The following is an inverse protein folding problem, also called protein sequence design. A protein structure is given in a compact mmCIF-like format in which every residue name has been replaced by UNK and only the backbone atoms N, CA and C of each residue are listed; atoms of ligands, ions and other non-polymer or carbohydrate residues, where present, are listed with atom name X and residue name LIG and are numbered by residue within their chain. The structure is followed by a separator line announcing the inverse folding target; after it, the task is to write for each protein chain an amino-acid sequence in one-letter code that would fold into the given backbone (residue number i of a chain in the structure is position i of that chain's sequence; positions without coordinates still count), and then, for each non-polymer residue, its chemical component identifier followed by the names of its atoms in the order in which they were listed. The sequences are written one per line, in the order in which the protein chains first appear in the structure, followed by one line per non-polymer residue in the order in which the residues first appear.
data_IF_396568861268
#
_entry.id   IF_396568861268
#
_cell.length_a   1.000
_cell.length_b   1.000
_cell.length_c   1.000
_cell.angle_alpha   90.00
_cell.angle_beta   90.00
_cell.angle_gamma   90.00
#
_symmetry.space_group_name_H-M   'P 1'
#
loop_
_entity.id
_entity.type
_entity.pdbx_description
1 polymer ?
#
# COMPACT_ATOMS: atom_id res chain seq x y z
N UNK A 1 -47.98 -93.14 -18.55
CA UNK A 1 -46.92 -92.95 -18.18
C UNK A 1 -46.33 -91.86 -18.64
N UNK A 2 -45.95 -90.61 -18.45
CA UNK A 2 -45.81 -89.53 -18.66
C UNK A 2 -44.68 -88.79 -18.27
N UNK A 3 -43.52 -88.90 -19.61
CA UNK A 3 -42.05 -87.83 -19.27
C UNK A 3 -42.02 -86.97 -18.56
N UNK A 4 -41.69 -86.29 -17.75
CA UNK A 4 -41.48 -84.91 -17.46
C UNK A 4 -40.40 -84.30 -18.53
N UNK A 5 -40.39 -83.18 -19.10
CA UNK A 5 -39.76 -82.69 -20.24
C UNK A 5 -38.76 -82.00 -19.33
N UNK A 6 -37.55 -81.95 -19.62
CA UNK A 6 -36.14 -81.13 -19.43
C UNK A 6 -36.35 -79.76 -19.56
N UNK A 7 -36.36 -79.05 -18.74
CA UNK A 7 -36.43 -77.49 -19.00
C UNK A 7 -34.80 -76.81 -19.52
N UNK A 8 -34.86 -76.17 -20.53
CA UNK A 8 -33.51 -76.17 -21.12
C UNK A 8 -33.07 -74.65 -20.32
N UNK A 9 -32.05 -74.96 -19.32
CA UNK A 9 -31.99 -73.26 -18.56
C UNK A 9 -31.57 -72.30 -19.18
N UNK A 10 -31.73 -71.15 -19.28
CA UNK A 10 -32.09 -70.00 -20.15
C UNK A 10 -30.01 -69.53 -20.36
N UNK A 11 -29.62 -69.87 -21.70
CA UNK A 11 -28.08 -69.41 -21.87
C UNK A 11 -27.93 -67.54 -22.36
N UNK A 12 -27.71 -67.49 -21.03
CA UNK A 12 -27.01 -65.80 -20.50
C UNK A 12 -26.72 -65.95 -21.46
N UNK A 13 -26.74 -64.48 -22.24
CA UNK A 13 -26.38 -63.87 -23.68
C UNK A 13 -24.91 -63.89 -23.72
N UNK A 14 -23.57 -64.41 -24.10
CA UNK A 14 -22.64 -64.21 -24.17
C UNK A 14 -21.54 -62.82 -24.48
N UNK A 15 -22.77 -61.64 -24.88
CA UNK A 15 -22.79 -60.53 -24.89
C UNK A 15 -22.89 -59.55 -23.86
N UNK A 16 -23.20 -60.03 -22.70
CA UNK A 16 -23.46 -59.27 -21.34
C UNK A 16 -21.75 -59.65 -20.63
N UNK A 17 -21.28 -60.82 -21.15
CA UNK A 17 -20.13 -61.43 -20.12
C UNK A 17 -19.25 -60.67 -20.78
N UNK A 18 -19.49 -60.14 -22.33
CA UNK A 18 -17.90 -59.52 -23.16
C UNK A 18 -18.03 -57.58 -22.46
N UNK A 19 -19.88 -57.12 -22.35
CA UNK A 19 -19.77 -56.08 -21.69
C UNK A 19 -19.36 -56.12 -20.32
N UNK A 20 -19.67 -56.92 -19.69
CA UNK A 20 -18.95 -57.25 -18.31
C UNK A 20 -17.57 -56.57 -18.14
N UNK A 21 -17.07 -57.87 -19.09
CA UNK A 21 -15.45 -57.57 -18.94
C UNK A 21 -14.82 -55.84 -19.43
N UNK A 22 -15.83 -55.97 -20.52
CA UNK A 22 -14.79 -54.03 -21.01
C UNK A 22 -15.38 -53.51 -20.18
N UNK A 23 -16.22 -53.18 -19.48
CA UNK A 23 -16.50 -52.23 -17.99
C UNK A 23 -15.59 -52.55 -17.56
N UNK A 24 -15.57 -53.61 -16.60
CA UNK A 24 -14.08 -53.80 -15.70
C UNK A 24 -12.82 -53.44 -15.90
N UNK A 25 -12.71 -53.43 -17.06
CA UNK A 25 -11.12 -53.76 -17.37
C UNK A 25 -10.90 -51.43 -17.68
N UNK A 26 -12.43 -51.22 -18.44
CA UNK A 26 -12.65 -49.43 -18.26
C UNK A 26 -12.16 -48.90 -16.65
N UNK A 27 -13.06 -49.97 -15.83
CA UNK A 27 -13.06 -48.91 -14.85
C UNK A 27 -11.51 -49.23 -13.73
N UNK A 28 -11.08 -50.02 -14.27
CA UNK A 28 -9.54 -50.40 -13.52
C UNK A 28 -8.44 -49.58 -14.24
N UNK A 29 -8.62 -49.17 -15.79
CA UNK A 29 -7.50 -48.27 -15.99
C UNK A 29 -8.50 -47.45 -15.34
N UNK A 30 -9.31 -46.37 -15.25
CA UNK A 30 -9.52 -45.48 -14.67
C UNK A 30 -9.05 -45.36 -13.50
N UNK A 31 -9.47 -46.05 -12.95
CA UNK A 31 -8.65 -46.06 -11.05
C UNK A 31 -7.39 -46.14 -11.11
N UNK A 32 -6.39 -47.15 -11.79
CA UNK A 32 -5.24 -46.96 -12.32
C UNK A 32 -4.57 -45.88 -12.30
N UNK A 33 -5.07 -45.15 -13.70
CA UNK A 33 -4.67 -43.73 -13.78
C UNK A 33 -5.05 -42.16 -13.30
N UNK A 34 -6.21 -42.75 -12.01
CA UNK A 34 -6.36 -41.44 -10.98
C UNK A 34 -5.58 -41.92 -10.09
N UNK A 35 -5.46 -43.08 -9.36
CA UNK A 35 -4.03 -43.72 -8.28
C UNK A 35 -2.61 -42.95 -8.96
N UNK A 36 -2.40 -43.80 -10.01
CA UNK A 36 -1.20 -42.53 -10.84
C UNK A 36 -1.13 -41.22 -10.28
N UNK A 37 -2.05 -40.70 -10.79
CA UNK A 37 -2.26 -39.26 -11.22
C UNK A 37 -2.18 -38.55 -9.37
N UNK A 38 -3.01 -39.41 -8.54
CA UNK A 38 -2.86 -39.06 -7.51
C UNK A 38 -1.49 -39.07 -6.84
N UNK A 39 -0.47 -39.53 -7.24
CA UNK A 39 1.25 -40.19 -6.72
C UNK A 39 2.03 -39.45 -7.62
N UNK A 40 1.53 -38.77 -8.89
CA UNK A 40 2.05 -37.77 -9.68
C UNK A 40 2.21 -36.25 -8.85
N UNK A 41 0.69 -35.85 -8.25
CA UNK A 41 0.81 -35.00 -7.70
C UNK A 41 1.20 -34.72 -5.93
N UNK A 42 1.56 -35.67 -5.44
CA UNK A 42 1.74 -36.13 -4.26
C UNK A 42 3.13 -35.39 -4.03
N UNK A 43 3.45 -34.38 -3.67
CA UNK A 43 5.05 -33.30 -3.47
C UNK A 43 5.21 -32.59 -5.03
N UNK A 44 3.89 -32.21 -5.50
CA UNK A 44 4.34 -31.07 -6.36
C UNK A 44 2.72 -30.57 -6.69
N UNK A 45 3.19 -29.28 -7.48
CA UNK A 45 2.01 -27.90 -7.61
C UNK A 45 1.19 -28.77 -8.57
N UNK A 46 -0.05 -28.56 -8.32
CA UNK A 46 -1.13 -28.84 -9.63
C UNK A 46 -1.07 -27.91 -10.61
N UNK A 47 -1.69 -28.18 -12.04
CA UNK A 47 -1.69 -27.46 -12.91
C UNK A 47 -2.76 -26.22 -12.68
N UNK A 48 -2.37 -25.33 -13.08
CA UNK A 48 -2.77 -23.82 -13.08
C UNK A 48 -2.37 -23.15 -11.75
N UNK A 49 -1.43 -23.09 -11.66
CA UNK A 49 -0.73 -22.73 -10.12
C UNK A 49 0.12 -21.65 -10.36
N UNK A 50 -0.26 -20.58 -9.90
CA UNK A 50 1.05 -19.51 -10.36
C UNK A 50 1.37 -18.72 -8.61
N UNK A 51 2.20 -18.15 -8.58
CA UNK A 51 2.78 -17.38 -7.77
C UNK A 51 2.98 -15.37 -8.34
N UNK A 52 2.14 -14.87 -8.43
CA UNK A 52 1.87 -13.76 -8.84
C UNK A 52 1.62 -13.75 -10.66
N UNK A 53 3.02 -13.31 -11.81
CA UNK A 53 2.79 -13.63 -12.73
C UNK A 53 4.14 -14.82 -13.33
N UNK A 54 4.19 -15.37 -12.01
CA UNK A 54 5.32 -16.84 -12.69
C UNK A 54 4.05 -18.08 -12.68
N UNK A 55 4.35 -19.03 -13.64
CA UNK A 55 3.57 -20.40 -13.54
C UNK A 55 4.58 -21.22 -12.58
N UNK A 56 3.96 -21.93 -11.39
CA UNK A 56 4.53 -23.16 -10.89
C UNK A 56 4.03 -24.48 -11.25
N UNK A 57 3.18 -24.39 -12.23
CA UNK A 57 2.64 -25.59 -12.39
C UNK A 57 3.75 -26.73 -12.55
N UNK A 58 2.98 -27.94 -11.91
CA UNK A 58 4.04 -29.13 -11.73
C UNK A 58 5.22 -28.99 -11.13
N UNK A 59 5.60 -27.86 -10.72
CA UNK A 59 7.38 -28.10 -9.76
C UNK A 59 7.07 -28.94 -8.92
N UNK A 60 8.13 -29.49 -8.64
CA UNK A 60 8.29 -29.96 -7.33
C UNK A 60 8.87 -28.70 -6.01
N UNK A 61 8.93 -29.33 -4.90
CA UNK A 61 8.84 -28.24 -3.79
C UNK A 61 9.93 -27.40 -4.02
N UNK A 62 11.13 -28.38 -4.16
CA UNK A 62 12.59 -27.71 -3.99
C UNK A 62 12.85 -27.22 -5.97
N UNK A 63 12.20 -26.74 -6.65
CA UNK A 63 12.02 -26.36 -7.91
C UNK A 63 11.37 -24.63 -7.28
N UNK A 64 10.06 -24.78 -6.58
CA UNK A 64 9.53 -24.01 -6.59
C UNK A 64 10.02 -22.97 -5.44
N UNK A 65 10.95 -23.50 -4.34
CA UNK A 65 11.68 -22.60 -3.34
C UNK A 65 13.14 -22.37 -4.14
N UNK A 66 13.44 -22.57 -5.24
CA UNK A 66 14.86 -21.76 -6.33
C UNK A 66 14.00 -20.87 -6.88
N UNK A 67 12.56 -20.56 -7.08
CA UNK A 67 12.00 -19.68 -7.88
C UNK A 67 11.50 -18.92 -6.77
N UNK A 68 11.31 -18.84 -5.94
CA UNK A 68 10.59 -17.98 -4.56
C UNK A 68 11.75 -17.14 -4.32
N UNK A 69 13.11 -17.98 -4.05
CA UNK A 69 14.60 -17.19 -3.80
C UNK A 69 14.65 -16.22 -4.77
N UNK A 70 14.87 -16.87 -6.00
CA UNK A 70 15.61 -15.91 -7.07
C UNK A 70 14.17 -14.76 -7.21
N UNK A 71 12.97 -14.90 -7.63
CA UNK A 71 12.07 -13.83 -7.58
C UNK A 71 12.21 -12.68 -6.65
N UNK A 72 12.72 -13.43 -5.13
CA UNK A 72 13.11 -12.40 -4.27
C UNK A 72 14.39 -11.57 -4.25
N UNK A 73 14.75 -12.03 -4.96
CA UNK A 73 16.30 -11.14 -5.30
C UNK A 73 16.29 -10.57 -6.57
N UNK A 74 15.34 -10.88 -7.59
CA UNK A 74 15.04 -9.89 -8.50
C UNK A 74 13.98 -8.52 -7.93
N UNK A 75 13.55 -9.13 -6.85
CA UNK A 75 12.44 -7.75 -6.78
C UNK A 75 12.73 -6.66 -6.66
N UNK A 76 12.64 -6.08 -7.09
CA UNK A 76 12.78 -3.85 -6.75
C UNK A 76 11.91 -3.37 -6.63
N UNK A 77 11.35 -2.44 -5.66
CA UNK A 77 10.68 -1.43 -5.90
C UNK A 77 11.21 0.04 -6.41
N UNK A 78 10.58 0.77 -7.21
CA UNK A 78 10.89 1.56 -7.69
C UNK A 78 9.68 2.76 -6.95
N UNK A 79 9.88 3.44 -6.19
CA UNK A 79 9.39 4.77 -5.89
C UNK A 79 9.69 6.24 -5.94
N UNK A 80 8.44 6.39 -6.87
CA UNK A 80 8.95 7.99 -7.78
C UNK A 80 7.84 8.82 -7.18
N UNK A 81 7.86 10.12 -7.61
CA UNK A 81 6.85 11.23 -7.38
C UNK A 81 7.72 12.09 -6.96
N UNK A 82 6.70 13.75 -6.93
CA UNK A 82 6.85 15.04 -6.40
C UNK A 82 8.74 15.47 -6.26
N UNK A 83 9.14 15.09 -7.23
CA UNK A 83 10.76 15.20 -7.81
C UNK A 83 12.02 14.48 -6.88
N UNK A 84 11.16 13.05 -6.12
CA UNK A 84 11.59 12.13 -5.57
C UNK A 84 11.66 10.50 -6.06
N UNK A 85 12.69 9.64 -6.36
CA UNK A 85 12.77 8.84 -6.66
C UNK A 85 14.28 8.24 -5.89
N UNK A 86 13.51 6.69 -5.54
CA UNK A 86 14.22 5.83 -4.81
C UNK A 86 13.55 4.73 -4.90
N UNK A 87 15.14 3.45 -5.47
CA UNK A 87 14.46 1.75 -5.64
C UNK A 87 15.50 1.32 -4.55
N UNK A 88 14.30 -0.07 -4.18
CA UNK A 88 14.75 -0.65 -2.82
C UNK A 88 14.77 -2.14 -3.83
N UNK A 89 15.83 -2.53 -3.38
CA UNK A 89 16.04 -3.78 -3.57
C UNK A 89 15.18 -4.93 -2.06
N UNK A 90 15.17 -5.95 -2.35
CA UNK A 90 14.84 -7.09 -0.69
C UNK A 90 15.78 -7.23 -0.08
N UNK A 91 16.68 -6.88 0.01
CA UNK A 91 17.95 -6.77 0.90
C UNK A 91 18.08 -5.06 1.32
N UNK A 92 17.66 -4.30 0.75
CA UNK A 92 17.44 -3.11 1.41
C UNK A 92 16.34 -2.80 1.95
N UNK A 93 14.86 -3.69 1.70
CA UNK A 93 14.13 -3.49 2.56
C UNK A 93 13.77 -4.64 4.00
N UNK A 94 14.89 -4.67 4.05
CA UNK A 94 15.51 -6.16 5.04
C UNK A 94 14.56 -7.88 4.84
N UNK A 95 14.09 -7.53 3.45
CA UNK A 95 13.12 -8.56 3.36
C UNK A 95 13.79 -10.35 3.49
N UNK A 96 13.38 -11.00 4.18
CA UNK A 96 13.50 -12.43 4.35
C UNK A 96 12.87 -13.35 4.10
N UNK A 97 12.79 -14.30 3.20
CA UNK A 97 11.88 -15.61 2.76
C UNK A 97 12.46 -17.05 3.46
N UNK A 98 11.64 -17.86 4.71
CA UNK A 98 11.64 -18.55 4.58
C UNK A 98 11.04 -19.49 3.77
N UNK A 99 11.61 -19.75 2.45
CA UNK A 99 11.15 -20.49 1.32
C UNK A 99 10.55 -21.89 1.30
N UNK A 100 11.36 -22.83 1.92
CA UNK A 100 10.79 -23.69 2.60
C UNK A 100 9.91 -24.13 3.38
N UNK A 101 9.41 -22.98 4.38
CA UNK A 101 8.28 -23.31 5.47
C UNK A 101 6.76 -22.57 4.60
N UNK A 102 7.36 -21.66 3.31
CA UNK A 102 6.27 -21.03 2.18
C UNK A 102 5.63 -21.94 1.61
N UNK A 103 6.88 -22.73 0.96
CA UNK A 103 6.26 -23.92 -0.08
C UNK A 103 5.68 -25.11 0.65
N UNK A 104 5.73 -25.39 1.96
CA UNK A 104 5.47 -26.52 2.80
C UNK A 104 3.79 -26.09 2.76
N UNK A 105 3.79 -24.66 3.30
CA UNK A 105 2.06 -24.15 3.32
C UNK A 105 1.53 -24.23 2.21
N UNK A 106 1.68 -23.73 1.01
CA UNK A 106 1.11 -24.05 -0.34
C UNK A 106 0.99 -25.25 -0.61
N UNK A 107 1.74 -26.54 -0.43
CA UNK A 107 1.09 -27.27 -0.76
C UNK A 107 0.50 -28.23 0.63
N UNK A 108 0.36 -28.03 1.76
CA UNK A 108 -0.87 -28.32 2.58
C UNK A 108 -1.98 -28.11 2.23
N UNK A 109 -1.79 -27.13 1.56
CA UNK A 109 -3.58 -26.26 1.14
C UNK A 109 -4.21 -27.58 -0.27
N UNK A 110 -3.08 -27.98 -1.29
CA UNK A 110 -3.19 -28.75 -1.96
C UNK A 110 -3.40 -30.15 -1.59
N UNK A 111 -4.69 -30.84 -1.83
CA UNK A 111 -5.14 -32.20 -1.82
C UNK A 111 -5.26 -32.94 -3.46
N UNK A 112 -3.81 -33.97 -3.09
CA UNK A 112 -3.86 -34.52 -4.41
C UNK A 112 -4.97 -35.53 -4.75
N UNK A 113 -5.74 -36.00 -4.12
CA UNK A 113 -6.65 -37.04 -4.43
C UNK A 113 -7.88 -35.92 -5.34
N UNK A 114 -7.78 -34.62 -5.13
CA UNK A 114 -9.11 -33.68 -5.95
C UNK A 114 -8.36 -33.42 -7.01
N UNK A 115 -7.35 -34.15 -7.85
CA UNK A 115 -6.33 -33.48 -9.17
C UNK A 115 -7.31 -33.52 -10.08
N UNK A 116 -8.31 -34.24 -10.50
CA UNK A 116 -8.96 -34.35 -11.25
C UNK A 116 -10.26 -33.25 -11.46
N UNK A 117 -10.63 -32.82 -10.35
CA UNK A 117 -11.38 -31.07 -9.93
C UNK A 117 -10.30 -30.12 -10.52
N UNK A 118 -9.31 -30.41 -9.35
CA UNK A 118 -8.59 -29.01 -9.48
C UNK A 118 -7.67 -28.62 -10.43
N UNK A 119 -7.21 -29.63 -11.36
CA UNK A 119 -6.73 -29.56 -13.01
C UNK A 119 -7.28 -28.36 -13.67
N UNK A 120 -8.69 -27.76 -13.63
CA UNK A 120 -9.29 -27.13 -14.16
C UNK A 120 -9.51 -25.45 -13.56
N UNK A 121 -9.05 -25.69 -12.30
CA UNK A 121 -9.09 -24.03 -11.09
C UNK A 121 -7.82 -23.12 -11.38
N UNK A 122 -7.87 -21.94 -11.68
CA UNK A 122 -6.59 -21.24 -11.19
C UNK A 122 -6.47 -20.76 -10.30
N UNK A 123 -4.79 -21.18 -9.37
CA UNK A 123 -4.63 -20.80 -8.38
C UNK A 123 -3.25 -19.75 -7.89
N UNK A 124 -3.72 -18.78 -7.18
CA UNK A 124 -2.66 -17.48 -7.39
C UNK A 124 -1.95 -18.05 -5.95
N UNK A 125 -1.13 -18.48 -5.25
CA UNK A 125 -0.36 -18.24 -4.40
C UNK A 125 0.40 -17.09 -3.55
N UNK A 126 0.05 -16.08 -4.23
CA UNK A 126 1.14 -14.98 -4.19
C UNK A 126 0.66 -14.05 -2.78
N UNK A 127 -0.75 -14.20 -2.20
CA UNK A 127 -1.17 -13.83 -1.15
C UNK A 127 -0.27 -14.61 0.36
N UNK A 128 0.05 -15.70 0.13
CA UNK A 128 0.93 -16.58 1.03
C UNK A 128 2.96 -16.02 1.32
N UNK A 129 2.66 -16.09 0.24
CA UNK A 129 4.54 -15.08 -0.49
C UNK A 129 4.41 -13.62 0.62
N UNK A 130 3.59 -12.39 0.23
CA UNK A 130 3.39 -11.43 1.10
C UNK A 130 3.44 -11.66 2.22
N UNK A 131 2.77 -12.80 3.13
CA UNK A 131 2.64 -12.76 4.48
C UNK A 131 4.36 -12.97 5.51
N UNK A 132 5.41 -13.07 4.39
CA UNK A 132 6.40 -13.49 5.25
C UNK A 132 7.85 -12.23 4.97
N UNK A 133 7.15 -11.08 4.80
CA UNK A 133 8.07 -10.08 5.12
C UNK A 133 8.54 -9.76 6.18
N UNK A 134 9.63 -8.96 6.98
CA UNK A 134 9.98 -8.48 8.07
C UNK A 134 9.70 -6.90 7.70
N UNK A 135 9.27 -6.06 8.20
CA UNK A 135 8.26 -4.01 8.20
C UNK A 135 9.80 -3.97 8.93
N UNK A 136 11.17 -4.08 9.73
CA UNK A 136 11.32 -3.30 10.48
C UNK A 136 12.54 -2.26 9.99
N UNK A 137 13.33 -3.23 8.75
CA UNK A 137 14.01 -2.59 8.33
C UNK A 137 14.29 -1.48 7.42
N UNK A 138 13.00 -1.87 5.93
CA UNK A 138 12.19 -1.05 5.11
C UNK A 138 12.31 0.68 5.34
N UNK A 139 10.88 0.71 6.60
CA UNK A 139 10.90 1.94 7.43
C UNK A 139 11.91 2.88 7.49
N UNK A 140 13.14 2.69 8.13
CA UNK A 140 14.31 3.24 8.15
C UNK A 140 15.33 3.32 7.11
N UNK A 141 15.54 2.55 6.06
CA UNK A 141 15.92 2.48 4.72
C UNK A 141 15.09 4.47 4.30
N UNK A 142 13.59 3.82 3.93
CA UNK A 142 12.91 4.78 3.05
C UNK A 142 13.11 6.39 4.21
N UNK A 143 12.85 6.12 5.55
CA UNK A 143 13.23 7.53 5.92
C UNK A 143 14.25 8.01 6.01
N UNK A 144 15.17 7.32 6.22
CA UNK A 144 16.81 8.06 6.26
C UNK A 144 16.87 8.97 4.34
N UNK A 145 16.13 7.96 3.36
CA UNK A 145 15.83 8.63 1.38
C UNK A 145 15.39 9.87 2.10
N UNK A 146 14.53 9.75 2.57
CA UNK A 146 13.22 11.04 2.59
C UNK A 146 13.75 12.03 3.18
N UNK A 147 14.51 11.80 4.50
CA UNK A 147 15.30 12.98 5.12
C UNK A 147 15.68 13.59 4.39
N UNK A 148 16.85 12.96 3.72
CA UNK A 148 18.13 13.47 3.09
C UNK A 148 17.22 14.30 1.84
N UNK A 149 16.34 13.76 0.74
CA UNK A 149 15.11 14.96 -0.45
C UNK A 149 15.39 15.87 0.83
N UNK A 150 14.59 15.75 1.86
CA UNK A 150 14.16 16.98 2.43
C UNK A 150 14.81 17.97 2.76
N UNK A 151 15.99 17.79 3.21
CA UNK A 151 17.00 18.39 3.55
C UNK A 151 17.44 19.50 2.32
N UNK A 152 17.05 19.47 1.16
CA UNK A 152 17.09 20.31 -0.04
C UNK A 152 15.57 20.96 -0.44
N UNK A 153 14.24 20.25 0.00
CA UNK A 153 13.21 20.37 -0.68
C UNK A 153 12.75 21.76 0.31
N UNK A 154 11.44 22.31 0.01
CA UNK A 154 11.23 23.50 0.38
C UNK A 154 10.00 22.59 1.43
N UNK A 155 10.02 23.53 2.37
CA UNK A 155 8.90 22.97 3.70
C UNK A 155 7.54 23.51 3.18
N UNK A 156 6.26 23.46 3.79
CA UNK A 156 5.06 23.98 3.83
C UNK A 156 5.58 25.61 4.58
N UNK A 157 4.78 26.58 4.04
CA UNK A 157 4.90 27.94 4.66
C UNK A 157 2.84 28.16 5.11
N UNK A 158 2.96 28.11 6.42
CA UNK A 158 1.83 28.13 7.48
C UNK A 158 0.96 29.36 6.44
N UNK A 159 -0.45 29.55 6.69
CA UNK A 159 -1.23 30.68 6.20
C UNK A 159 -0.99 31.44 7.58
N UNK A 160 -0.43 32.97 7.42
CA UNK A 160 -0.31 33.85 8.44
C UNK A 160 -1.31 35.15 8.59
N UNK A 161 -1.14 35.64 9.72
CA UNK A 161 -2.04 37.12 9.70
C UNK A 161 -0.71 38.23 9.13
N UNK A 162 -0.80 39.31 8.30
CA UNK A 162 0.47 40.47 8.49
C UNK A 162 -0.45 41.56 7.88
N UNK A 163 0.05 42.66 8.12
CA UNK A 163 0.00 43.94 7.01
C UNK A 163 -0.22 44.06 6.01
N UNK A 164 -1.13 44.40 5.04
CA UNK A 164 -0.96 44.96 4.01
C UNK A 164 -1.19 46.00 3.53
N UNK A 165 -0.06 46.55 3.11
CA UNK A 165 0.28 48.18 2.91
C UNK A 165 -0.85 48.71 1.79
N UNK A 166 -1.51 47.63 0.84
CA UNK A 166 -2.76 48.26 0.00
C UNK A 166 -3.73 48.50 0.19
N UNK A 167 -4.04 47.46 1.34
CA UNK A 167 -5.39 47.77 2.12
C UNK A 167 -5.05 48.55 3.23
N UNK A 168 -4.00 49.15 3.52
CA UNK A 168 -3.96 49.22 5.17
C UNK A 168 -4.46 49.00 6.13
N UNK A 169 -4.47 47.19 5.87
CA UNK A 169 -5.18 46.71 7.14
C UNK A 169 -4.37 45.37 7.00
N UNK A 170 -4.67 44.36 8.38
CA UNK A 170 -4.20 43.22 8.63
C UNK A 170 -5.06 42.44 7.61
N UNK A 171 -4.43 41.41 7.60
CA UNK A 171 -4.41 40.06 6.34
C UNK A 171 -4.39 38.93 6.15
N UNK A 172 -5.16 38.20 6.07
CA UNK A 172 -4.16 36.95 5.85
C UNK A 172 -3.74 36.22 4.66
N UNK A 173 -2.66 35.85 5.12
CA UNK A 173 -1.80 35.61 3.93
C UNK A 173 -1.65 33.82 3.57
N UNK A 174 -1.81 33.50 2.63
CA UNK A 174 -2.59 32.12 2.04
C UNK A 174 -0.93 31.29 2.42
N UNK A 175 -1.25 30.53 3.25
CA UNK A 175 -0.33 29.13 3.20
C UNK A 175 0.31 28.64 1.73
N UNK A 176 1.64 28.34 1.90
CA UNK A 176 2.56 28.22 0.43
C UNK A 176 2.45 26.54 0.48
N UNK A 177 2.25 25.98 -0.48
CA UNK A 177 2.45 24.41 -0.41
C UNK A 177 4.51 24.27 -0.47
N UNK A 178 4.62 23.40 0.17
CA UNK A 178 5.95 22.68 0.23
C UNK A 178 6.23 21.78 -1.15
N UNK A 179 7.13 21.55 -1.30
CA UNK A 179 7.99 20.25 -1.60
C UNK A 179 8.60 19.01 -0.84
N UNK A 180 8.54 19.14 0.64
CA UNK A 180 9.41 18.62 1.34
C UNK A 180 8.01 17.50 1.34
N UNK A 181 8.62 15.92 1.38
CA UNK A 181 7.95 15.08 1.49
C UNK A 181 7.35 14.56 3.25
N UNK A 182 6.31 13.75 3.12
CA UNK A 182 6.35 13.45 4.55
C UNK A 182 6.84 12.22 5.00
N UNK A 183 7.37 12.07 5.75
CA UNK A 183 8.54 10.41 5.70
C UNK A 183 7.45 9.26 5.96
N UNK A 184 6.27 9.55 7.36
CA UNK A 184 5.32 8.69 7.72
C UNK A 184 4.23 8.12 6.41
N UNK A 185 3.52 9.17 5.61
CA UNK A 185 2.62 9.03 4.61
C UNK A 185 3.85 7.96 3.35
N UNK A 186 4.65 8.66 3.30
CA UNK A 186 5.92 7.37 2.26
C UNK A 186 6.28 6.12 2.96
N UNK A 187 6.89 6.10 3.89
CA UNK A 187 7.29 5.12 5.03
C UNK A 187 5.21 4.28 4.36
N UNK A 188 4.66 4.23 5.11
CA UNK A 188 2.92 3.71 4.99
C UNK A 188 2.88 3.19 3.28
N UNK A 189 2.95 4.00 2.59
CA UNK A 189 2.85 3.92 1.31
C UNK A 189 3.72 2.52 0.49
N UNK A 190 5.36 2.85 1.00
CA UNK A 190 6.40 1.95 0.47
C UNK A 190 5.98 0.36 1.37
N UNK A 191 5.60 0.67 2.49
CA UNK A 191 5.49 -0.58 3.00
C UNK A 191 3.81 -1.75 3.13
N UNK A 192 2.91 -0.54 2.22
CA UNK A 192 1.75 -1.29 1.28
C UNK A 192 2.23 -2.01 0.32
N UNK A 193 3.06 -1.31 -0.40
CA UNK A 193 3.59 -1.81 -1.50
C UNK A 193 4.43 -2.77 -1.84
N UNK A 194 4.71 -2.84 -0.85
CA UNK A 194 5.78 -4.31 0.08
C UNK A 194 5.09 -5.19 0.04
N UNK A 195 4.40 -5.26 0.97
CA UNK A 195 3.40 -6.35 1.52
C UNK A 195 2.41 -6.46 0.34
N UNK A 196 2.34 -6.13 -0.86
CA UNK A 196 1.65 -6.48 -1.84
C UNK A 196 2.36 -6.98 -2.65
N UNK A 197 3.84 -7.16 -2.80
CA UNK A 197 4.52 -7.26 -3.80
C UNK A 197 4.45 -6.36 -5.29
N UNK A 198 3.95 -4.99 -5.24
CA UNK A 198 3.93 -4.15 -5.88
C UNK A 198 4.91 -3.41 -6.56
N UNK A 199 5.87 -3.66 -7.60
CA UNK A 199 7.07 -2.97 -8.51
C UNK A 199 7.28 -1.85 -8.04
N UNK A 200 6.51 -0.64 -7.58
CA UNK A 200 5.99 0.60 -7.93
C UNK A 200 5.34 1.32 -7.15
N UNK A 201 5.90 2.48 -6.60
CA UNK A 201 5.09 3.51 -5.87
C UNK A 201 5.21 4.67 -6.21
N UNK A 202 3.67 5.26 -6.73
CA UNK A 202 3.78 6.61 -6.97
C UNK A 202 3.53 7.54 -6.43
N UNK A 203 4.61 8.26 -5.46
CA UNK A 203 4.05 9.71 -4.69
C UNK A 203 2.88 11.00 -5.31
N UNK A 204 2.00 11.27 -4.85
CA UNK A 204 1.15 12.44 -4.77
C UNK A 204 1.60 13.50 -4.39
N UNK A 205 0.60 14.18 -4.22
CA UNK A 205 0.32 15.58 -3.60
C UNK A 205 0.14 15.38 -1.74
N UNK A 206 -0.77 13.92 -1.50
CA UNK A 206 -0.97 13.42 -0.42
C UNK A 206 0.17 12.78 0.36
N UNK A 207 1.56 12.96 -0.29
CA UNK A 207 2.48 12.42 0.06
C UNK A 207 3.63 13.81 0.71
N UNK A 208 2.92 14.52 0.35
CA UNK A 208 3.84 15.90 1.00
C UNK A 208 3.39 16.43 2.48
N UNK A 209 4.36 17.07 3.22
CA UNK A 209 3.90 17.89 3.88
C UNK A 209 2.82 19.08 3.84
N UNK A 210 2.02 18.92 4.59
CA UNK A 210 1.14 20.19 4.44
C UNK A 210 1.10 21.05 5.51
N UNK A 211 0.44 22.32 5.28
CA UNK A 211 1.16 23.46 5.96
C UNK A 211 0.19 22.94 7.47
N UNK A 212 0.26 23.48 8.69
CA UNK A 212 -0.41 23.45 9.66
C UNK A 212 -1.78 24.29 9.71
N UNK A 213 -1.21 25.27 9.05
CA UNK A 213 -2.06 26.14 9.37
C UNK A 213 -2.82 26.73 7.86
N UNK A 214 -4.12 27.14 7.55
CA UNK A 214 -4.79 27.22 6.51
C UNK A 214 -5.39 28.40 6.09
N UNK A 215 -5.65 29.31 4.89
CA UNK A 215 -6.16 30.74 5.05
C UNK A 215 -7.40 30.33 5.45
N UNK A 216 -8.05 29.30 5.04
CA UNK A 216 -10.08 28.58 5.68
C UNK A 216 -9.89 28.54 7.22
N UNK A 217 -9.17 28.36 7.89
CA UNK A 217 -8.91 28.66 9.12
C UNK A 217 -9.61 29.97 9.75
N UNK A 218 -10.79 29.35 10.60
CA UNK A 218 -11.71 30.56 11.27
C UNK A 218 -10.68 31.82 12.05
N UNK A 219 -9.79 31.30 13.10
CA UNK A 219 -9.02 32.01 13.75
C UNK A 219 -8.25 32.70 13.63
N UNK A 220 -7.87 32.39 12.13
CA UNK A 220 -6.87 33.57 10.84
C UNK A 220 -7.38 35.35 11.04
N UNK A 221 -8.65 34.72 10.64
CA UNK A 221 -9.95 35.65 10.19
C UNK A 221 -10.23 36.63 11.42
N UNK A 222 -10.39 35.71 12.85
CA UNK A 222 -10.32 36.55 13.86
C UNK A 222 -9.67 37.48 14.29
N UNK A 223 -8.16 36.68 14.05
CA UNK A 223 -6.93 37.40 14.13
C UNK A 223 -6.55 38.46 13.73
N UNK A 224 -6.88 38.66 12.49
CA UNK A 224 -6.83 39.71 11.38
C UNK A 224 -8.18 40.76 11.56
N UNK A 225 -8.75 40.49 12.10
CA UNK A 225 -10.17 41.09 12.69
C UNK A 225 -9.88 41.86 14.10
N UNK A 226 -9.21 41.11 14.70
CA UNK A 226 -8.97 41.55 16.59
C UNK A 226 -7.40 42.75 15.93
N UNK A 227 -6.33 42.76 15.35
CA UNK A 227 -5.43 43.35 14.85
C UNK A 227 -5.55 44.52 14.26
N UNK A 228 -6.75 44.50 13.50
CA UNK A 228 -7.73 45.43 13.10
C UNK A 228 -8.21 46.49 13.77
N UNK A 229 -8.77 45.95 14.53
CA UNK A 229 -9.22 46.77 15.68
C UNK A 229 -8.03 47.91 16.54
N UNK A 230 -6.83 47.15 16.54
CA UNK A 230 -5.97 47.70 17.64
C UNK A 230 -5.55 48.82 16.50
N UNK A 231 -5.41 48.63 15.47
CA UNK A 231 -5.04 49.85 14.13
C UNK A 231 -5.72 50.95 13.92
N UNK A 232 -7.29 50.71 14.31
CA UNK A 232 -8.09 51.67 13.81
C UNK A 232 -8.19 52.91 15.39
N UNK A 233 -7.55 52.65 16.37
CA UNK A 233 -7.27 53.40 17.38
C UNK A 233 -7.27 55.01 16.88
N UNK A 234 -8.03 55.59 17.37
CA UNK A 234 -7.57 57.40 17.22
C UNK A 234 -6.26 57.41 18.42
N UNK A 235 -5.36 57.51 17.74
CA UNK A 235 -4.14 58.07 18.59
C UNK A 235 -3.67 59.42 18.36
N UNK A 236 -3.74 60.57 18.71
CA UNK A 236 -3.32 62.01 18.49
C UNK A 236 -2.13 62.26 19.96
N UNK A 237 -0.91 62.48 18.87
CA UNK A 237 0.16 63.19 19.97
C UNK A 237 -0.37 64.62 20.27
N UNK A 238 -0.48 65.21 21.36
CA UNK A 238 -1.08 66.63 21.24
C UNK A 238 0.68 67.47 22.36
N UNK A 239 1.03 68.17 21.61
CA UNK A 239 2.02 69.24 22.63
C UNK A 239 1.12 70.65 22.92
N UNK A 240 1.33 71.15 24.26
CA UNK A 240 0.91 72.27 24.08
C UNK A 240 -0.82 72.72 23.73
N UNK A 241 -1.49 71.44 23.98
CA UNK A 241 -3.08 71.32 23.42
C UNK A 241 -3.40 71.57 22.04
N UNK A 242 -2.35 71.38 21.30
CA UNK A 242 -2.63 71.51 19.45
C UNK A 242 -1.80 70.02 19.26
N UNK A 243 -2.57 68.93 18.17
CA UNK A 243 -2.24 68.61 17.88
C UNK A 243 -0.76 68.22 16.86
N UNK A 244 0.18 67.49 17.78
CA UNK A 244 1.53 67.37 17.07
C UNK A 244 1.86 66.52 15.78
N UNK A 245 1.16 65.20 16.18
CA UNK A 245 0.60 63.57 15.01
C UNK A 245 -0.11 63.27 15.08
N UNK A 246 -0.65 62.52 14.54
CA UNK A 246 -1.86 61.42 14.29
C UNK A 246 -1.13 59.89 13.84
N UNK A 247 -1.43 59.65 14.51
CA UNK A 247 -0.53 57.50 14.36
C UNK A 247 -1.70 57.02 12.97
N UNK A 248 -1.34 57.26 12.12
CA UNK A 248 -1.58 56.02 10.69
C UNK A 248 -1.26 55.10 11.05
N UNK A 249 -2.81 53.85 10.61
CA UNK A 249 -3.06 52.14 10.40
C UNK A 249 -1.37 51.84 10.24
N UNK A 250 -0.48 51.98 9.67
CA UNK A 250 1.22 51.35 8.79
C UNK A 250 1.69 51.88 10.01
N UNK A 251 1.86 53.24 10.72
CA UNK A 251 2.76 53.29 11.76
C UNK A 251 2.07 52.23 13.15
N UNK A 252 0.55 52.31 13.50
CA UNK A 252 0.22 51.39 14.20
C UNK A 252 0.62 50.13 14.25
N UNK A 253 0.42 49.68 12.84
CA UNK A 253 1.01 48.28 12.45
C UNK A 253 1.99 47.28 12.73
N UNK A 254 3.04 48.70 12.71
CA UNK A 254 4.62 48.25 13.18
C UNK A 254 4.47 47.72 14.88
N UNK A 255 3.46 48.31 15.71
CA UNK A 255 3.45 48.07 17.11
C UNK A 255 2.77 46.85 17.65
N UNK A 256 2.14 46.38 16.47
CA UNK A 256 1.14 45.04 16.79
C UNK A 256 2.02 43.78 16.40
N UNK A 257 2.19 42.96 17.75
CA UNK A 257 2.64 41.65 18.05
C UNK A 257 1.47 40.43 18.16
N UNK A 258 2.13 39.64 17.49
CA UNK A 258 1.02 38.17 17.77
C UNK A 258 1.75 37.18 18.45
N UNK A 259 1.13 36.61 19.86
CA UNK A 259 1.32 35.32 20.44
C UNK A 259 1.31 34.07 19.67
N UNK A 260 2.07 33.21 20.29
CA UNK A 260 1.40 31.75 19.93
C UNK A 260 0.71 31.20 19.67
N UNK A 261 -0.87 32.03 19.81
CA UNK A 261 -1.77 31.71 19.48
C UNK A 261 -2.80 32.90 18.21
N UNK A 262 -1.81 33.07 18.06
CA UNK A 262 -1.93 34.45 16.97
C UNK A 262 -3.29 35.58 17.82
N UNK A 263 -3.01 35.49 19.03
CA UNK A 263 -3.76 36.89 19.51
C UNK A 263 -2.86 37.94 19.44
N UNK A 264 -3.80 39.29 18.81
CA UNK A 264 -2.92 40.55 18.25
C UNK A 264 -2.63 41.54 20.16
N UNK A 265 -1.53 41.89 20.06
CA UNK A 265 -1.26 42.67 21.21
C UNK A 265 -0.41 43.79 20.88
N UNK A 266 -0.67 45.19 21.49
CA UNK A 266 0.26 45.79 21.34
C UNK A 266 1.94 45.94 21.98
N UNK A 267 2.39 46.10 21.47
CA UNK A 267 4.37 46.57 22.01
C UNK A 267 4.25 47.59 22.69
N UNK A 268 4.64 47.32 24.06
CA UNK A 268 4.58 48.51 24.65
C UNK A 268 5.82 48.96 25.32
N UNK A 269 7.17 48.71 24.36
CA UNK A 269 8.04 49.14 24.51
C UNK A 269 8.47 50.41 24.05
#
# INVERSE_FOLDING_TARGET
PSTPGLQKAPRRPRRLKVVGIVLGAAFTLIAVAYVAGTLVFTGRFLPNTTVGERDISLMTASDVERVLVDELDDYEVAVSGQGFSLRLTAEDAGMTLDAPRVVERMLSDANPWLWPLEIVRERDEQDKLAASFSEGHLGQTVRAAVEDFNASAKPPVDATVAFDEGEEAFAVQKEQAGTALDVEAVIETVNEAVATMEPKVKLTSAHLQQPRLRSTDDYLAEAASAANRLIKADVQLTMGGTVAAEADPALLSGLVSFDENLMPSLDEE
#
